data_IF_695903195585
#
_entry.id   IF_695903195585
#
_cell.length_a   1.000
_cell.length_b   1.000
_cell.length_c   1.000
_cell.angle_alpha   90.00
_cell.angle_beta   90.00
_cell.angle_gamma   90.00
#
_symmetry.space_group_name_H-M   'P 1'
#
loop_
_entity.id
_entity.type
_entity.pdbx_description
1 polymer ?
#
# COMPACT_ATOMS: atom_id res chain seq x y z
N UNK A 1 -5.24 39.93 28.31
CA UNK A 1 -3.64 39.00 28.30
C UNK A 1 -3.87 38.35 29.30
N UNK A 2 -3.85 36.85 29.00
CA UNK A 2 -4.02 35.53 30.31
C UNK A 2 -2.49 35.02 29.79
N UNK A 3 -1.73 35.50 30.79
CA UNK A 3 -0.21 34.75 30.62
C UNK A 3 -0.17 33.07 30.87
N UNK A 4 -0.08 32.43 29.99
CA UNK A 4 -0.11 31.06 30.47
C UNK A 4 1.25 30.40 31.09
N UNK A 5 1.21 30.68 32.45
CA UNK A 5 2.95 30.35 33.20
C UNK A 5 2.56 28.68 32.49
N UNK A 6 3.79 28.35 31.92
CA UNK A 6 3.73 26.64 31.66
C UNK A 6 5.30 26.65 32.84
N UNK A 7 4.64 26.05 33.46
CA UNK A 7 5.59 25.83 34.74
C UNK A 7 6.21 24.67 34.41
N UNK A 8 7.58 24.44 33.94
CA UNK A 8 8.53 23.82 33.33
C UNK A 8 8.73 22.89 35.01
N UNK A 9 8.44 22.22 35.40
CA UNK A 9 8.92 21.50 36.62
C UNK A 9 10.43 20.89 36.33
N UNK A 10 11.48 21.66 36.89
CA UNK A 10 12.20 21.23 36.33
C UNK A 10 13.13 19.92 37.01
N UNK A 11 13.06 18.43 36.08
CA UNK A 11 13.10 17.61 37.00
C UNK A 11 14.77 17.25 37.06
N UNK A 12 14.41 17.38 38.23
CA UNK A 12 16.55 16.96 38.56
C UNK A 12 17.32 15.41 37.85
N UNK A 13 18.11 15.54 37.40
CA UNK A 13 18.82 14.13 36.64
C UNK A 13 18.79 13.17 37.48
N UNK A 14 18.61 13.11 38.80
CA UNK A 14 18.55 12.03 39.83
C UNK A 14 16.87 11.22 39.51
N UNK A 15 15.99 12.17 39.44
CA UNK A 15 14.47 11.86 38.86
C UNK A 15 14.31 11.62 37.95
N UNK A 16 15.13 11.85 36.89
CA UNK A 16 15.21 11.69 36.03
C UNK A 16 15.54 9.97 35.77
N UNK A 17 16.88 9.61 36.19
CA UNK A 17 17.32 8.53 36.26
C UNK A 17 16.49 7.45 36.67
N UNK A 18 15.99 7.94 37.61
CA UNK A 18 14.76 6.58 38.72
C UNK A 18 13.71 6.60 37.76
N UNK A 19 13.38 7.87 36.95
CA UNK A 19 12.08 7.63 36.27
C UNK A 19 12.20 6.15 34.91
N UNK A 20 13.36 6.89 34.62
CA UNK A 20 13.86 5.88 33.38
C UNK A 20 14.24 4.36 33.62
N UNK A 21 15.00 4.25 34.92
CA UNK A 21 14.96 3.18 35.61
C UNK A 21 13.64 2.51 36.09
N UNK A 22 12.65 2.87 36.52
CA UNK A 22 11.48 2.46 36.95
C UNK A 22 10.86 1.99 34.96
N UNK A 23 10.88 2.82 34.30
CA UNK A 23 9.82 2.78 33.44
C UNK A 23 10.58 1.06 32.60
N UNK A 24 11.96 0.99 32.53
CA UNK A 24 12.35 -0.01 32.24
C UNK A 24 12.34 -0.83 32.52
N UNK A 25 12.21 -1.22 34.06
CA UNK A 25 11.38 -2.25 35.11
C UNK A 25 10.21 -2.85 34.73
N UNK A 26 9.21 -1.93 34.74
CA UNK A 26 7.82 -2.09 34.26
C UNK A 26 7.47 -2.55 32.65
N UNK A 27 8.82 -2.33 31.57
CA UNK A 27 8.42 -2.86 30.51
C UNK A 27 8.87 -4.26 30.41
N UNK A 28 9.96 -4.47 31.13
CA UNK A 28 10.38 -5.52 31.65
C UNK A 28 9.66 -6.72 32.08
N UNK A 29 8.86 -6.47 33.57
CA UNK A 29 7.66 -7.24 33.66
C UNK A 29 6.45 -7.29 32.60
N UNK A 30 6.30 -6.30 32.30
CA UNK A 30 5.24 -6.77 30.85
C UNK A 30 5.48 -7.46 30.00
N UNK A 31 6.73 -7.78 29.62
CA UNK A 31 7.42 -8.87 28.62
C UNK A 31 7.27 -10.22 28.86
N UNK A 32 7.71 -10.14 30.51
CA UNK A 32 7.83 -11.61 31.15
C UNK A 32 6.60 -11.73 31.37
N UNK A 33 5.77 -11.39 31.76
CA UNK A 33 4.11 -11.37 31.76
C UNK A 33 2.99 -11.55 30.51
N UNK A 34 3.59 -11.06 29.21
CA UNK A 34 3.35 -11.46 27.91
C UNK A 34 4.02 -13.01 27.28
N UNK A 35 5.09 -13.28 28.16
CA UNK A 35 5.94 -14.47 27.39
C UNK A 35 4.98 -15.71 28.71
N UNK A 36 5.21 -15.51 29.71
CA UNK A 36 3.97 -16.57 30.58
C UNK A 36 3.03 -16.38 30.42
N UNK A 37 1.76 -15.77 29.94
CA UNK A 37 0.37 -15.90 29.43
C UNK A 37 0.64 -16.12 27.82
N UNK A 38 1.96 -16.61 27.30
CA UNK A 38 1.59 -16.75 25.96
C UNK A 38 0.88 -18.09 25.28
N UNK A 39 0.27 -17.61 24.64
CA UNK A 39 -0.72 -18.83 23.71
C UNK A 39 -0.13 -18.69 22.24
N UNK A 40 0.60 -20.24 21.84
CA UNK A 40 0.83 -20.13 20.60
C UNK A 40 -0.30 -19.73 20.03
N UNK A 41 0.13 -19.20 18.34
CA UNK A 41 -0.98 -19.51 17.23
C UNK A 41 -0.98 -20.49 16.59
N UNK A 42 -2.09 -21.09 16.39
CA UNK A 42 -2.14 -22.39 15.26
C UNK A 42 -0.88 -22.51 14.03
N UNK A 43 -0.74 -21.51 13.93
CA UNK A 43 0.11 -21.32 12.64
C UNK A 43 2.01 -21.67 13.30
N UNK A 44 2.02 -21.13 14.47
CA UNK A 44 3.01 -21.57 15.64
C UNK A 44 3.35 -23.55 15.75
N UNK A 45 2.02 -24.01 16.17
CA UNK A 45 2.02 -24.94 16.29
C UNK A 45 2.51 -25.80 15.36
N UNK A 46 2.34 -25.38 14.12
CA UNK A 46 2.47 -26.10 12.72
C UNK A 46 3.95 -26.81 12.76
N UNK A 47 4.15 -28.10 12.16
CA UNK A 47 5.52 -28.72 11.81
C UNK A 47 6.04 -27.90 10.69
N UNK A 48 7.26 -27.98 10.97
CA UNK A 48 8.57 -27.62 9.82
C UNK A 48 7.67 -27.37 8.29
N UNK A 49 7.43 -28.48 8.24
CA UNK A 49 7.16 -29.11 6.53
C UNK A 49 5.69 -28.45 6.44
N UNK A 50 4.39 -28.13 7.56
CA UNK A 50 3.27 -27.75 7.12
C UNK A 50 3.43 -26.21 7.04
N UNK A 51 4.15 -25.42 7.67
CA UNK A 51 4.79 -24.17 7.59
C UNK A 51 5.25 -23.80 6.42
N UNK A 52 6.22 -24.74 5.79
CA UNK A 52 6.50 -24.53 4.22
C UNK A 52 5.83 -24.62 3.03
N UNK A 53 4.36 -25.77 3.43
CA UNK A 53 3.67 -25.89 2.40
C UNK A 53 2.42 -24.79 2.82
N UNK A 54 2.73 -24.12 3.76
CA UNK A 54 1.97 -22.85 3.71
C UNK A 54 2.52 -21.71 3.18
N UNK A 55 3.75 -21.54 3.46
CA UNK A 55 4.44 -20.52 2.82
C UNK A 55 4.22 -20.54 1.26
N UNK A 56 4.53 -21.69 0.18
CA UNK A 56 4.00 -22.44 -0.89
C UNK A 56 3.26 -21.34 -1.47
N UNK A 57 2.01 -22.17 -0.79
CA UNK A 57 0.75 -22.05 -1.20
C UNK A 57 0.41 -20.32 -1.28
N UNK A 58 0.94 -19.81 -0.03
CA UNK A 58 0.86 -18.04 -0.12
C UNK A 58 1.47 -17.04 -1.46
N UNK A 59 2.52 -17.86 -1.74
CA UNK A 59 3.64 -17.50 -2.64
C UNK A 59 2.71 -17.29 -3.93
N UNK A 60 2.45 -18.69 -4.40
CA UNK A 60 1.07 -19.10 -5.50
C UNK A 60 0.02 -18.00 -5.58
N UNK A 61 -0.64 -18.30 -4.41
CA UNK A 61 -1.43 -17.29 -4.21
C UNK A 61 -1.38 -15.92 -4.52
N UNK A 62 -0.13 -15.39 -4.02
CA UNK A 62 0.45 -13.74 -4.32
C UNK A 62 0.88 -13.31 -6.13
N UNK A 63 1.37 -14.32 -6.82
CA UNK A 63 1.55 -14.63 -7.86
C UNK A 63 0.40 -14.96 -8.89
N UNK A 64 -0.30 -15.39 -8.95
CA UNK A 64 -1.79 -15.70 -9.40
C UNK A 64 -2.66 -14.30 -9.06
N UNK A 65 -2.35 -13.45 -8.25
CA UNK A 65 -3.29 -12.33 -7.98
C UNK A 65 -2.75 -11.11 -8.84
N UNK A 66 -1.41 -11.79 -9.00
CA UNK A 66 -0.56 -10.22 -9.46
C UNK A 66 -0.47 -10.76 -10.66
N UNK A 67 -0.56 -11.71 -11.65
CA UNK A 67 -0.74 -11.99 -12.53
C UNK A 67 -2.41 -11.69 -13.28
N UNK A 68 -3.02 -11.80 -12.47
CA UNK A 68 -4.57 -11.74 -13.01
C UNK A 68 -4.50 -9.84 -12.88
N UNK A 69 -3.54 -9.26 -12.11
CA UNK A 69 -4.06 -7.69 -12.19
C UNK A 69 -3.09 -7.35 -13.42
N UNK A 70 -1.97 -7.73 -13.55
CA UNK A 70 -1.24 -7.30 -14.72
C UNK A 70 -1.77 -7.77 -16.37
N UNK A 71 -2.91 -8.63 -16.19
CA UNK A 71 -3.75 -9.17 -17.00
C UNK A 71 -4.94 -7.82 -17.15
N UNK A 72 -5.37 -7.56 -16.46
CA UNK A 72 -6.13 -6.46 -16.30
C UNK A 72 -5.93 -4.67 -17.05
N UNK A 73 -4.70 -4.75 -16.45
CA UNK A 73 -3.88 -3.59 -16.50
C UNK A 73 -3.46 -3.54 -18.39
N UNK A 74 -2.78 -4.85 -18.54
CA UNK A 74 -2.91 -4.79 -20.47
C UNK A 74 -4.35 -5.05 -21.20
N UNK A 75 -5.30 -5.55 -20.32
CA UNK A 75 -6.57 -5.00 -21.43
C UNK A 75 -6.98 -3.98 -21.58
N UNK A 76 -7.09 -2.97 -20.26
CA UNK A 76 -7.45 -1.93 -20.18
C UNK A 76 -6.33 -1.17 -21.18
N UNK A 77 -5.21 -1.18 -21.01
CA UNK A 77 -4.19 -0.39 -22.22
C UNK A 77 -4.51 -0.52 -23.72
N UNK A 78 -4.75 -1.63 -23.84
CA UNK A 78 -5.06 -2.58 -25.31
C UNK A 78 -6.76 -1.21 -25.70
N UNK A 79 -7.60 -1.47 -24.76
CA UNK A 79 -8.51 -0.94 -25.21
C UNK A 79 -8.58 0.66 -25.39
N UNK A 80 -7.59 1.16 -24.94
CA UNK A 80 -7.36 2.67 -24.69
C UNK A 80 -6.45 3.15 -25.74
N UNK A 81 -5.67 2.14 -26.19
CA UNK A 81 -4.76 2.31 -27.43
C UNK A 81 -5.69 2.35 -28.71
N UNK A 82 -6.70 1.30 -28.96
CA UNK A 82 -7.62 0.85 -29.43
C UNK A 82 -8.63 2.31 -29.99
N UNK A 83 -9.23 3.04 -28.29
CA UNK A 83 -9.81 4.34 -28.68
C UNK A 83 -9.14 5.56 -28.98
N UNK A 84 -8.20 5.15 -29.16
CA UNK A 84 -7.27 6.48 -29.60
C UNK A 84 -6.78 6.11 -30.91
N UNK A 85 -6.49 5.21 -31.17
CA UNK A 85 -6.59 4.97 -32.53
C UNK A 85 -8.25 5.40 -33.60
N UNK A 86 -9.03 5.11 -32.71
CA UNK A 86 -10.54 5.25 -33.87
C UNK A 86 -10.40 6.55 -33.16
N UNK A 87 -10.25 7.69 -32.50
CA UNK A 87 -10.24 9.00 -32.49
C UNK A 87 -9.17 9.28 -33.48
N UNK A 88 -8.45 9.08 -33.33
CA UNK A 88 -7.50 9.39 -34.37
C UNK A 88 -8.06 9.25 -35.95
N UNK A 89 -8.47 8.13 -36.56
CA UNK A 89 -8.94 7.71 -37.91
C UNK A 89 -10.77 8.58 -38.22
N UNK A 90 -11.14 8.95 -37.18
CA UNK A 90 -12.45 9.96 -37.26
C UNK A 90 -11.89 11.66 -37.57
N UNK A 91 -11.17 11.71 -36.85
CA UNK A 91 -10.48 12.91 -37.09
C UNK A 91 -9.67 13.32 -38.71
N UNK A 92 -8.88 12.28 -38.92
CA UNK A 92 -8.52 12.09 -40.28
C UNK A 92 -9.74 12.06 -41.24
N UNK A 93 -10.76 11.56 -41.01
CA UNK A 93 -12.19 11.65 -41.96
C UNK A 93 -12.44 12.96 -42.17
N UNK A 94 -13.17 13.38 -40.85
CA UNK A 94 -13.66 14.53 -40.66
C UNK A 94 -12.52 15.47 -41.60
N UNK A 95 -11.55 15.71 -41.12
CA UNK A 95 -10.76 16.89 -42.08
C UNK A 95 -10.33 16.87 -43.57
N UNK A 96 -10.48 15.53 -43.81
CA UNK A 96 -11.06 15.03 -45.43
C UNK A 96 -12.31 15.94 -46.46
N UNK A 97 -12.84 15.23 -45.24
CA UNK A 97 -14.56 15.65 -45.41
C UNK A 97 -14.77 17.05 -45.73
N UNK A 98 -14.01 18.07 -44.87
CA UNK A 98 -14.15 19.40 -44.59
C UNK A 98 -13.30 20.02 -46.12
N UNK A 99 -12.09 19.19 -46.44
CA UNK A 99 -11.06 19.01 -47.22
C UNK A 99 -11.96 19.35 -48.75
N UNK A 100 -12.93 17.96 -49.17
CA UNK A 100 -13.86 17.93 -50.13
C UNK A 100 -14.91 18.97 -50.22
N UNK A 101 -15.52 19.39 -49.36
CA UNK A 101 -16.61 20.58 -49.26
C UNK A 101 -15.89 21.76 -50.23
N UNK A 102 -14.41 21.98 -49.42
CA UNK A 102 -13.77 23.60 -49.90
C UNK A 102 -13.51 23.54 -51.62
N UNK A 103 -13.14 22.49 -51.97
CA UNK A 103 -13.35 21.93 -53.64
C UNK A 103 -14.12 22.41 -54.67
N UNK A 104 -15.53 21.79 -54.02
CA UNK A 104 -16.64 21.87 -54.42
C UNK A 104 -17.59 23.62 -55.00
N UNK A 105 -16.83 24.45 -53.74
CA UNK A 105 -17.15 25.47 -53.75
C UNK A 105 -16.45 26.40 -54.63
N UNK A 106 -15.26 26.09 -55.03
CA UNK A 106 -14.45 26.75 -56.49
C UNK A 106 -14.61 26.75 -57.54
N UNK A 107 -15.82 25.70 -58.18
CA UNK A 107 -16.09 25.50 -59.40
C UNK A 107 -17.22 26.61 -59.97
#
# INVERSE_FOLDING_TARGET
NISINFSLSSVTPQQDSELVKHYLRVRKLRKEDYNCNYKPMDLELLSREEKLILATYQAHLGNKKILETQLLINQYNRENKEKKRLSNRKRYISKNDEGLLLVDVKG
#
